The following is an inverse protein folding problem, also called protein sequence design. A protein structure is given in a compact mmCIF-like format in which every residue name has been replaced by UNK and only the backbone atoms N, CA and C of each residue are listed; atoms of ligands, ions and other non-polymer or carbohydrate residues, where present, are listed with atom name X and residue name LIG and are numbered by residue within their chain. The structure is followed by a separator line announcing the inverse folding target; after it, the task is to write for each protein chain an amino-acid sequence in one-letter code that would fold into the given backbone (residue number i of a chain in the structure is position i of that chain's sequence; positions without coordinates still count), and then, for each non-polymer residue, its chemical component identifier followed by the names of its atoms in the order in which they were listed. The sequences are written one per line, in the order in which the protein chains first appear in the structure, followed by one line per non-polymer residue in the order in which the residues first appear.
data_IF_293541554304
#
_entry.id   IF_293541554304
#
_cell.length_a   1.000
_cell.length_b   1.000
_cell.length_c   1.000
_cell.angle_alpha   90.00
_cell.angle_beta   90.00
_cell.angle_gamma   90.00
#
_symmetry.space_group_name_H-M   'P 1'
#
loop_
_entity.id
_entity.type
_entity.pdbx_description
1 polymer ?
#
# COMPACT_ATOMS: atom_id res chain seq x y z
N UNK A 1 -19.05 -1.66 -4.99
CA UNK A 1 -19.08 -3.08 -5.35
C UNK A 1 -19.72 -4.07 -3.93
N UNK A 2 -20.79 -5.16 -4.38
CA UNK A 2 -20.76 -5.92 -3.34
C UNK A 2 -20.35 -7.03 -3.51
N UNK A 3 -19.91 -7.56 -2.10
CA UNK A 3 -18.97 -9.31 -2.34
C UNK A 3 -19.66 -10.38 -3.71
N UNK A 4 -21.15 -9.95 -3.77
CA UNK A 4 -21.77 -11.01 -4.71
C UNK A 4 -21.70 -10.71 -5.90
N UNK A 5 -21.49 -9.17 -6.06
CA UNK A 5 -20.71 -8.88 -7.38
C UNK A 5 -19.09 -8.90 -7.58
N UNK A 6 -18.42 -8.77 -7.23
CA UNK A 6 -17.34 -9.30 -6.98
C UNK A 6 -16.60 -10.90 -7.28
N UNK A 7 -17.38 -11.55 -6.50
CA UNK A 7 -17.31 -13.15 -6.56
C UNK A 7 -18.09 -13.80 -8.28
N UNK A 8 -18.67 -12.87 -8.80
CA UNK A 8 -19.58 -13.35 -10.45
C UNK A 8 -18.82 -12.55 -11.21
N UNK A 9 -17.90 -11.66 -11.09
CA UNK A 9 -16.68 -11.25 -12.17
C UNK A 9 -16.17 -12.38 -13.00
N UNK A 10 -15.61 -12.96 -13.85
CA UNK A 10 -14.55 -13.11 -14.83
C UNK A 10 -13.16 -12.76 -13.99
N UNK A 11 -12.45 -13.86 -13.88
CA UNK A 11 -11.15 -13.70 -13.11
C UNK A 11 -10.54 -12.69 -13.39
N UNK A 12 -10.05 -12.40 -14.98
CA UNK A 12 -9.62 -11.43 -15.34
C UNK A 12 -9.57 -10.10 -14.71
N UNK A 13 -11.43 -9.73 -14.53
CA UNK A 13 -11.86 -8.40 -14.24
C UNK A 13 -11.66 -8.30 -12.97
N UNK A 14 -11.65 -9.62 -12.00
CA UNK A 14 -11.52 -9.42 -10.28
C UNK A 14 -10.20 -8.85 -10.05
N UNK A 15 -9.13 -9.37 -10.71
CA UNK A 15 -7.34 -9.22 -10.57
C UNK A 15 -6.91 -7.86 -11.36
N UNK A 16 -7.95 -7.30 -12.41
CA UNK A 16 -7.93 -5.80 -12.47
C UNK A 16 -8.32 -5.07 -11.47
N UNK A 17 -9.28 -4.77 -10.69
CA UNK A 17 -9.88 -4.38 -9.75
C UNK A 17 -9.13 -4.83 -8.50
N UNK A 18 -8.75 -5.69 -7.84
CA UNK A 18 -7.67 -6.31 -6.64
C UNK A 18 -6.62 -5.56 -7.58
N UNK A 19 -5.65 -5.41 -8.22
CA UNK A 19 -4.46 -4.38 -9.11
C UNK A 19 -4.22 -2.91 -8.12
N UNK A 20 -5.85 -2.52 -8.17
CA UNK A 20 -5.89 -1.13 -7.86
C UNK A 20 -5.62 -0.82 -6.46
N UNK A 21 -5.74 -2.06 -5.48
CA UNK A 21 -5.65 -2.11 -4.02
C UNK A 21 -4.05 -2.58 -3.90
N UNK A 22 -3.29 -3.65 -4.53
CA UNK A 22 -2.55 -3.89 -4.50
C UNK A 22 -2.07 -4.31 -5.56
N UNK A 23 -0.84 -3.57 -6.33
CA UNK A 23 -0.02 -4.01 -7.44
C UNK A 23 1.50 -5.48 -7.91
N UNK A 24 1.11 -6.07 -7.03
CA UNK A 24 1.46 -7.62 -6.69
C UNK A 24 0.84 -8.26 -7.34
N UNK A 25 0.78 -8.77 -8.81
CA UNK A 25 0.03 -9.94 -9.38
C UNK A 25 0.09 -10.89 -8.93
N UNK A 26 1.14 -11.66 -8.09
CA UNK A 26 1.12 -12.61 -7.47
C UNK A 26 -0.52 -12.78 -6.21
N UNK A 27 -0.72 -11.44 -5.53
CA UNK A 27 -1.51 -11.22 -4.74
C UNK A 27 -2.74 -11.24 -5.25
N UNK A 28 -3.24 -10.64 -6.05
CA UNK A 28 -4.29 -10.25 -6.88
C UNK A 28 -5.02 -11.74 -7.74
N UNK A 29 -3.84 -12.85 -7.80
CA UNK A 29 -4.11 -13.81 -8.60
C UNK A 29 -4.65 -14.85 -7.35
N UNK A 30 -3.87 -14.70 -6.30
CA UNK A 30 -4.29 -15.77 -5.17
C UNK A 30 -5.85 -15.29 -4.59
N UNK A 31 -6.03 -13.68 -4.77
CA UNK A 31 -7.40 -13.64 -3.78
C UNK A 31 -8.16 -14.06 -4.53
N UNK A 32 -8.21 -13.36 -5.92
CA UNK A 32 -9.20 -13.76 -6.72
C UNK A 32 -9.78 -15.14 -7.12
N UNK A 33 -8.73 -16.43 -6.69
CA UNK A 33 -8.38 -17.95 -7.06
C UNK A 33 -9.18 -18.46 -5.45
N UNK A 34 -9.41 -17.64 -4.57
CA UNK A 34 -9.93 -17.82 -3.05
C UNK A 34 -11.61 -17.63 -3.64
N UNK A 35 -11.84 -16.71 -3.91
CA UNK A 35 -13.54 -16.64 -4.54
C UNK A 35 -14.17 -18.06 -4.65
N UNK A 36 -15.95 -18.21 -3.87
CA UNK A 36 -16.51 -16.96 -4.00
C UNK A 36 -15.97 -16.84 -1.84
N UNK A 37 -16.53 -15.26 -1.73
CA UNK A 37 -16.53 -14.98 -0.30
C UNK A 37 -17.50 -14.57 0.21
N UNK A 38 -18.21 -14.96 1.05
CA UNK A 38 -19.37 -14.62 1.96
C UNK A 38 -19.67 -13.15 2.32
N UNK A 39 -18.64 -12.48 2.69
CA UNK A 39 -18.75 -11.10 3.11
C UNK A 39 -17.02 -10.34 2.99
N UNK A 40 -17.75 -8.78 3.14
CA UNK A 40 -16.38 -8.34 2.90
C UNK A 40 -15.50 -8.44 3.67
N UNK A 41 -15.59 -8.89 5.09
CA UNK A 41 -15.21 -9.37 5.97
C UNK A 41 -13.95 -10.22 6.11
N UNK A 42 -14.63 -11.50 5.44
CA UNK A 42 -13.66 -12.73 5.18
C UNK A 42 -12.92 -12.59 3.91
N UNK A 43 -13.33 -11.94 2.75
CA UNK A 43 -12.47 -11.16 2.16
C UNK A 43 -11.30 -10.65 2.46
N UNK A 44 -11.41 -9.59 3.26
CA UNK A 44 -10.33 -8.63 3.88
C UNK A 44 -9.55 -10.17 4.89
N UNK A 45 -9.64 -10.74 5.42
CA UNK A 45 -9.28 -11.75 6.31
C UNK A 45 -8.32 -12.51 4.88
N UNK A 46 -8.61 -12.97 4.02
CA UNK A 46 -8.18 -13.82 3.30
C UNK A 46 -6.89 -12.82 1.94
N UNK A 47 -7.43 -11.93 2.07
CA UNK A 47 -6.48 -10.52 1.51
C UNK A 47 -5.30 -10.11 2.45
N UNK A 48 -5.56 -10.40 3.37
CA UNK A 48 -4.28 -9.76 4.98
C UNK A 48 -3.43 -10.81 4.63
N UNK A 49 -3.86 -12.43 5.06
CA UNK A 49 -3.43 -13.66 4.79
C UNK A 49 -2.51 -13.33 3.30
N UNK A 50 -3.27 -13.38 2.48
CA UNK A 50 -2.10 -13.27 1.16
C UNK A 50 -1.27 -12.33 0.90
N UNK A 51 -1.34 -11.11 1.51
CA UNK A 51 -0.02 -10.51 2.00
C UNK A 51 1.22 -10.73 2.44
N UNK A 52 0.99 -11.89 3.44
CA UNK A 52 1.50 -12.10 4.40
C UNK A 52 2.38 -13.22 3.89
N UNK A 53 1.41 -14.10 3.07
CA UNK A 53 1.96 -14.72 2.30
C UNK A 53 2.73 -14.46 0.85
N UNK A 54 3.19 -13.47 0.63
CA UNK A 54 3.68 -13.02 -0.58
C UNK A 54 5.32 -13.68 -0.25
N UNK A 55 5.87 -13.58 -1.62
CA UNK A 55 7.32 -13.32 -1.24
C UNK A 55 8.39 -12.26 -1.73
N UNK A 56 9.29 -11.99 -0.93
CA UNK A 56 9.54 -10.72 -1.10
C UNK A 56 9.62 -9.91 -2.53
N UNK A 57 10.21 -10.62 -3.44
CA UNK A 57 9.76 -10.14 -5.04
C UNK A 57 8.62 -9.58 -5.11
N UNK A 58 7.55 -10.09 -4.68
CA UNK A 58 6.25 -9.99 -5.16
C UNK A 58 6.02 -8.59 -4.01
N UNK A 59 6.11 -8.47 -3.13
CA UNK A 59 6.07 -7.36 -2.22
C UNK A 59 6.99 -6.07 -2.97
N UNK A 60 7.89 -6.74 -3.85
CA UNK A 60 9.07 -5.44 -3.88
C UNK A 60 7.91 -4.46 -5.45
N UNK A 61 7.05 -5.82 -6.05
CA UNK A 61 6.55 -5.26 -7.32
C UNK A 61 5.53 -4.34 -6.86
N UNK A 62 4.45 -4.48 -5.24
CA UNK A 62 3.95 -3.73 -5.35
C UNK A 62 4.61 -2.61 -4.71
N UNK A 63 5.33 -2.42 -4.08
CA UNK A 63 6.30 -1.04 -3.58
C UNK A 63 6.24 -0.33 -4.88
N UNK A 64 6.56 -0.96 -6.10
CA UNK A 64 7.54 -0.31 -7.12
C UNK A 64 6.17 0.67 -8.03
N UNK A 65 4.84 0.36 -7.51
CA UNK A 65 3.36 0.90 -8.09
C UNK A 65 3.10 2.19 -6.88
N UNK A 66 4.19 2.36 -5.43
CA UNK A 66 4.05 3.43 -4.47
C UNK A 66 4.41 4.67 -4.52
N UNK A 67 3.97 6.19 -5.06
CA UNK A 67 4.69 7.17 -4.74
C UNK A 67 5.51 7.27 -3.38
N UNK A 68 6.58 7.81 -3.53
CA UNK A 68 7.28 8.67 -2.77
C UNK A 68 6.18 9.68 -1.76
N UNK A 69 6.83 9.42 -0.12
CA UNK A 69 6.15 10.39 0.92
C UNK A 69 6.31 11.52 0.30
N UNK A 70 5.31 12.59 0.10
CA UNK A 70 5.33 13.85 0.03
C UNK A 70 5.37 14.20 -1.62
N UNK A 71 5.30 12.87 -2.69
CA UNK A 71 5.53 13.45 -3.97
C UNK A 71 3.95 13.30 -3.99
N UNK A 72 3.62 13.76 -5.19
CA UNK A 72 1.86 13.66 -5.59
C UNK A 72 1.99 12.83 -6.48
N UNK A 73 1.20 11.44 -6.76
CA UNK A 73 0.72 10.68 -7.49
C UNK A 73 0.48 11.11 -8.86
N UNK A 74 0.65 10.78 -9.33
CA UNK A 74 0.57 11.57 -11.09
C UNK A 74 -0.21 10.73 -11.70
N UNK A 75 -1.46 11.37 -12.95
CA UNK A 75 -2.44 10.35 -13.51
C UNK A 75 -3.96 10.91 -12.50
N UNK A 76 -4.66 10.65 -13.51
CA UNK A 76 -6.13 10.20 -12.82
C UNK A 76 -6.75 9.06 -12.55
N UNK A 77 -5.92 7.69 -12.80
CA UNK A 77 -6.17 6.71 -12.26
C UNK A 77 -6.90 6.57 -10.43
N UNK A 78 -7.53 5.79 -10.36
CA UNK A 78 -8.11 5.36 -8.72
C UNK A 78 -7.20 5.42 -8.01
N UNK A 79 -5.84 4.76 -8.50
CA UNK A 79 -4.53 4.37 -7.39
C UNK A 79 -4.22 5.73 -7.00
N UNK A 80 -3.95 6.65 -8.01
CA UNK A 80 -3.68 7.75 -7.85
C UNK A 80 -3.80 8.93 -7.31
N UNK A 81 -5.70 8.86 -7.14
CA UNK A 81 -6.57 9.52 -6.49
C UNK A 81 -6.54 8.91 -4.95
N UNK A 82 -6.33 7.83 -4.43
CA UNK A 82 -6.76 6.95 -2.93
C UNK A 82 -4.87 7.27 -2.60
N UNK A 83 -3.55 7.46 -3.25
CA UNK A 83 -2.68 8.27 -2.72
C UNK A 83 -2.56 9.01 -2.47
N UNK A 84 -2.67 9.77 -3.24
CA UNK A 84 -3.61 11.80 -3.11
C UNK A 84 -3.78 11.82 -1.80
N UNK A 85 -4.96 11.24 -1.52
CA UNK A 85 -6.07 11.04 -0.05
C UNK A 85 -5.65 10.86 1.12
N UNK A 86 -4.64 9.45 1.17
CA UNK A 86 -4.17 8.71 1.45
C UNK A 86 -2.60 9.93 2.46
N UNK A 87 -2.09 10.78 1.12
CA UNK A 87 -1.06 11.31 1.57
C UNK A 87 -1.56 12.58 1.93
N UNK A 88 -2.60 13.17 2.53
CA UNK A 88 -2.76 14.44 2.51
C UNK A 88 -2.23 15.84 3.50
N UNK A 89 -1.67 14.64 4.67
CA UNK A 89 -0.99 15.07 5.82
C UNK A 89 0.48 15.65 5.31
N UNK A 90 1.10 14.48 4.41
CA UNK A 90 2.66 15.37 4.15
C UNK A 90 2.08 16.39 2.93
N UNK A 91 0.97 16.43 2.22
CA UNK A 91 0.92 17.60 1.44
C UNK A 91 1.16 19.05 2.06
N UNK A 92 0.78 18.90 3.54
CA UNK A 92 0.91 20.00 4.18
C UNK A 92 2.11 20.64 5.30
N UNK A 93 2.57 19.53 4.79
CA UNK A 93 4.27 19.62 5.40
C UNK A 93 4.92 21.46 5.62
N UNK A 94 5.66 21.82 6.06
CA UNK A 94 6.20 23.04 5.93
C UNK A 94 7.41 22.84 4.92
N UNK A 95 8.24 23.83 4.76
CA UNK A 95 9.42 23.83 3.82
C UNK A 95 10.47 22.80 4.27
N UNK A 96 10.71 23.07 5.48
CA UNK A 96 11.46 22.11 6.07
C UNK A 96 11.68 20.65 6.53
N UNK A 97 10.42 20.61 6.91
CA UNK A 97 9.56 19.11 6.98
C UNK A 97 9.62 18.29 5.30
N UNK A 98 8.98 18.98 4.34
CA UNK A 98 9.19 18.94 3.21
C UNK A 98 10.34 18.31 3.07
N UNK A 99 11.56 18.80 2.86
CA UNK A 99 13.29 18.68 2.79
C UNK A 99 13.92 17.83 3.27
N UNK A 100 13.33 17.87 4.73
CA UNK A 100 13.49 16.59 5.74
C UNK A 100 13.10 14.78 4.93
N UNK A 101 11.86 14.68 4.67
CA UNK A 101 10.73 13.89 4.35
C UNK A 101 11.91 13.56 2.75
N UNK A 102 11.87 14.35 1.70
CA UNK A 102 12.95 13.94 0.73
C UNK A 102 14.40 13.33 0.96
N UNK A 103 15.20 14.12 2.11
CA UNK A 103 16.45 13.32 1.98
C UNK A 103 16.42 11.97 2.65
N UNK A 104 15.26 11.66 3.61
CA UNK A 104 15.34 10.48 4.73
C UNK A 104 13.97 9.16 3.48
N UNK A 105 13.52 9.90 2.38
CA UNK A 105 13.12 9.15 1.20
C UNK A 105 14.12 8.35 0.70
N UNK A 106 15.15 9.34 0.35
CA UNK A 106 16.49 9.46 -0.26
C UNK A 106 17.37 8.03 0.44
N UNK A 107 17.69 8.38 1.81
CA UNK A 107 18.63 7.23 2.64
C UNK A 107 17.96 6.21 2.79
N UNK A 108 16.98 6.17 3.03
CA UNK A 108 15.72 4.69 3.03
C UNK A 108 16.13 4.35 2.13
N UNK A 109 15.50 4.17 0.36
CA UNK A 109 16.13 4.00 -0.81
C UNK A 109 16.99 3.48 -1.06
N UNK A 110 18.80 4.23 -0.29
CA UNK A 110 19.57 4.04 -0.21
C UNK A 110 20.24 2.36 0.47
N UNK A 111 19.21 2.81 1.55
CA UNK A 111 19.44 1.76 2.63
C UNK A 111 19.09 0.03 2.45
N UNK A 112 17.67 0.47 1.87
CA UNK A 112 16.71 -0.95 1.82
C UNK A 112 16.63 -1.49 0.46
N UNK A 113 17.16 0.09 -0.86
CA UNK A 113 16.80 -0.35 -2.18
C UNK A 113 15.70 -0.21 -2.53
N UNK A 114 14.18 -0.17 -1.85
CA UNK A 114 13.18 0.55 -2.07
C UNK A 114 12.84 1.57 -1.75
N UNK A 115 11.29 2.08 -1.82
CA UNK A 115 10.66 3.32 -1.50
C UNK A 115 10.49 3.10 -0.06
N UNK A 116 9.90 4.29 0.51
CA UNK A 116 9.51 3.79 2.02
C UNK A 116 8.38 4.34 1.92
N UNK A 117 7.71 3.11 2.35
CA UNK A 117 6.07 2.54 2.71
C UNK A 117 5.96 2.92 4.23
N UNK A 118 4.89 3.77 4.07
CA UNK A 118 3.77 3.67 5.27
C UNK A 118 2.20 3.45 4.85
N UNK A 119 1.54 4.08 6.01
CA UNK A 119 0.11 3.41 6.28
C UNK A 119 -0.24 5.41 6.39
N UNK A 120 -0.13 6.24 5.46
CA UNK A 120 0.02 7.35 5.27
C UNK A 120 -1.28 8.04 5.81
N UNK A 121 -2.41 7.07 6.28
CA UNK A 121 -3.57 7.67 6.19
C UNK A 121 -4.12 8.32 7.46
N UNK A 122 -4.62 9.54 7.78
CA UNK A 122 -4.64 10.09 9.21
C UNK A 122 -3.03 10.52 10.00
N UNK A 123 -1.83 10.45 9.31
CA UNK A 123 -0.77 10.91 9.38
C UNK A 123 -0.36 11.91 9.34
N UNK A 124 0.50 13.45 10.43
CA UNK A 124 1.25 14.00 9.83
C UNK A 124 2.33 13.90 9.27
N UNK A 125 3.05 14.93 8.32
CA UNK A 125 3.93 14.84 8.09
C UNK A 125 5.31 14.29 9.20
N UNK A 126 5.29 15.17 10.20
CA UNK A 126 6.12 15.04 11.02
C UNK A 126 6.27 13.25 11.93
N UNK A 127 5.19 12.75 11.94
CA UNK A 127 5.35 11.64 12.18
C UNK A 127 5.71 10.72 10.90
N UNK A 128 4.93 11.01 10.12
CA UNK A 128 5.82 10.02 9.26
C UNK A 128 7.30 10.03 8.52
N UNK A 129 8.14 11.38 8.71
CA UNK A 129 9.14 11.84 8.74
C UNK A 129 9.95 11.31 10.28
N UNK A 130 9.24 10.97 11.55
CA UNK A 130 10.09 10.42 12.28
C UNK A 130 9.63 8.82 12.09
N UNK A 131 8.98 8.29 11.76
CA UNK A 131 8.64 6.75 11.10
C UNK A 131 9.98 6.87 10.26
N UNK A 132 10.16 7.50 9.17
CA UNK A 132 11.10 7.08 8.31
C UNK A 132 12.23 7.26 9.26
N UNK A 133 12.84 8.27 10.10
CA UNK A 133 14.32 7.86 10.53
C UNK A 133 14.19 6.80 11.31
N UNK A 134 13.34 6.91 12.23
CA UNK A 134 12.83 5.59 13.12
C UNK A 134 13.56 4.05 12.16
N UNK A 135 12.61 4.16 11.43
CA UNK A 135 12.98 2.89 10.55
C UNK A 135 14.45 2.31 9.80
N UNK A 136 15.07 3.74 9.44
CA UNK A 136 16.58 3.49 9.46
C UNK A 136 17.34 2.58 10.20
N UNK A 137 16.85 2.57 11.72
CA UNK A 137 18.03 1.89 12.40
C UNK A 137 17.55 0.79 12.39
N UNK A 138 16.43 -0.12 11.49
CA UNK A 138 16.58 -1.53 11.46
C UNK A 138 17.28 -2.12 10.65
N UNK A 139 17.28 -3.31 11.08
CA UNK A 139 18.07 -4.33 10.21
C UNK A 139 17.19 -5.31 9.04
N UNK A 140 17.37 -5.36 7.87
CA UNK A 140 16.69 -5.82 6.72
C UNK A 140 15.70 -6.25 7.13
N UNK A 141 15.56 -7.86 7.90
CA UNK A 141 14.54 -8.62 8.52
C UNK A 141 13.67 -8.09 9.31
N UNK A 142 13.60 -7.59 10.25
CA UNK A 142 12.75 -6.32 11.25
C UNK A 142 12.15 -5.13 9.78
N UNK A 143 12.58 -4.96 8.91
CA UNK A 143 12.44 -3.64 8.24
C UNK A 143 10.99 -3.94 7.01
N UNK A 144 12.02 -4.98 6.55
CA UNK A 144 10.66 -6.37 5.78
C UNK A 144 9.06 -6.88 6.15
N UNK A 145 9.65 -6.93 7.66
CA UNK A 145 8.28 -7.40 8.72
C UNK A 145 7.30 -5.70 8.96
N UNK A 146 8.09 -4.87 9.04
CA UNK A 146 7.24 -3.71 9.17
C UNK A 146 6.63 -3.49 7.32
N UNK A 147 7.44 -3.13 6.55
CA UNK A 147 7.22 -2.64 4.94
C UNK A 147 5.78 -3.89 4.71
N UNK A 148 5.35 -5.39 5.37
CA UNK A 148 4.37 -6.06 4.84
C UNK A 148 3.56 -5.70 5.67
N UNK A 149 3.27 -5.02 7.12
CA UNK A 149 2.50 -4.45 8.11
C UNK A 149 1.77 -3.40 7.28
N UNK A 150 2.57 -2.29 6.79
CA UNK A 150 2.36 -1.58 6.17
C UNK A 150 1.41 -1.19 4.62
N UNK A 151 2.05 -2.50 3.81
CA UNK A 151 1.57 -2.70 2.67
C UNK A 151 0.10 -3.73 2.61
N UNK A 152 -0.22 -4.70 3.97
CA UNK A 152 -1.49 -4.71 4.38
C UNK A 152 -2.41 -3.65 4.93
N UNK A 153 -1.89 -2.68 5.76
CA UNK A 153 -2.92 -1.51 6.02
C UNK A 153 -3.23 -0.94 5.30
N UNK A 154 -2.55 -1.06 3.90
CA UNK A 154 -2.82 0.11 2.82
C UNK A 154 -3.72 -0.98 1.86
N UNK A 155 -3.44 -2.01 1.73
CA UNK A 155 -4.33 -3.13 0.94
C UNK A 155 -5.63 -3.00 1.84
N UNK A 156 -5.82 -3.12 3.03
CA UNK A 156 -7.41 -3.24 3.33
C UNK A 156 -8.53 -1.74 3.26
N UNK A 157 -7.52 -0.72 3.53
CA UNK A 157 -8.16 0.72 3.36
C UNK A 157 -8.53 0.84 1.86
N UNK A 158 -7.43 0.39 1.17
CA UNK A 158 -8.23 0.45 -0.73
C UNK A 158 -9.25 -0.87 -0.75
N UNK A 159 -8.87 -1.79 -0.26
CA UNK A 159 -9.95 -2.60 -0.49
C UNK A 159 -11.64 -2.37 -0.13
N UNK A 160 -11.43 -1.74 1.21
CA UNK A 160 -12.66 -0.71 1.65
C UNK A 160 -13.13 0.10 0.47
N UNK A 161 -12.66 0.83 0.13
CA UNK A 161 -12.99 2.16 -1.08
C UNK A 161 -14.02 1.56 -1.83
N UNK A 162 -12.96 0.66 -2.28
CA UNK A 162 -13.47 -0.41 -3.60
C UNK A 162 -14.69 -1.19 -3.13
N UNK A 163 -15.15 -1.65 -2.56
CA UNK A 163 -16.44 -1.87 -1.79
C UNK A 163 -17.45 -0.80 -1.34
N UNK A 164 -17.03 0.39 -1.01
CA UNK A 164 -17.76 1.27 -0.97
C UNK A 164 -17.79 1.70 0.73
N UNK A 165 -16.97 1.32 1.49
CA UNK A 165 -17.19 1.35 2.71
C UNK A 165 -15.86 2.11 3.33
#
# INVERSE_FOLDING_TARGET
MSPAEFNALPAPDAERELLTCNASSAWARAVTAGRPYASLGELREVAAGAVAALSWPDVRQALDAHPRIGERAAGAGREAAWSRREQSGAASADEQTAAALVEANRAYEDRFGHVFLIFASGKSADEMLAAARRRLANDEAAERDVVRRELTAITLLRLDRLFGT
#
